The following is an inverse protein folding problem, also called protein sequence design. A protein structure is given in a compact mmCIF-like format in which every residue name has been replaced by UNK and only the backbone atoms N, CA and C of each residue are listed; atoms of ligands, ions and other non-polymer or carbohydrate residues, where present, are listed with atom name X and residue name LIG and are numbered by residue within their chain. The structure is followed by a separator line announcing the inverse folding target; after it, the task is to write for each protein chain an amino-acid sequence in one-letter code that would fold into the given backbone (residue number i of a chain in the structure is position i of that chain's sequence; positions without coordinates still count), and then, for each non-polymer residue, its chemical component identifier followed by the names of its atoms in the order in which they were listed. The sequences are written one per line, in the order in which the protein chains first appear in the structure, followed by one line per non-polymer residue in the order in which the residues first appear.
data_IF_448183977877
#
_entry.id   IF_448183977877
#
_cell.length_a   1.000
_cell.length_b   1.000
_cell.length_c   1.000
_cell.angle_alpha   90.00
_cell.angle_beta   90.00
_cell.angle_gamma   90.00
#
_symmetry.space_group_name_H-M   'P 1'
#
loop_
_entity.id
_entity.type
_entity.pdbx_description
1 polymer ?
#
# COMPACT_ATOMS: atom_id res chain seq x y z
N UNK A 1 8.25 -7.16 -7.64
CA UNK A 1 7.89 -7.04 -5.82
C UNK A 1 7.00 -6.18 -6.08
N UNK A 2 6.17 -6.96 -4.76
CA UNK A 2 4.54 -6.34 -4.70
C UNK A 2 4.89 -5.72 -2.94
N UNK A 3 4.87 -4.24 -3.43
CA UNK A 3 5.17 -3.02 -2.72
C UNK A 3 3.84 -1.80 -2.84
N UNK A 4 3.01 -1.96 -1.49
CA UNK A 4 1.80 -1.41 -1.24
C UNK A 4 2.61 -0.38 -0.36
N UNK A 5 1.82 0.68 -0.59
CA UNK A 5 2.12 2.09 -0.21
C UNK A 5 0.41 2.54 0.61
N UNK A 6 0.17 2.19 1.69
CA UNK A 6 -0.73 2.64 2.39
C UNK A 6 -0.92 3.86 2.74
N UNK A 7 0.03 5.09 3.04
CA UNK A 7 -0.22 6.26 3.10
C UNK A 7 -1.23 7.03 2.21
N UNK A 8 -1.75 8.15 2.70
CA UNK A 8 -3.03 9.06 2.08
C UNK A 8 -2.65 9.38 0.68
N UNK A 9 -3.33 9.11 -0.32
CA UNK A 9 -2.72 9.55 -1.89
C UNK A 9 -1.69 10.80 -2.06
N UNK A 10 -1.78 12.24 -1.49
CA UNK A 10 -1.58 13.23 -1.46
C UNK A 10 0.16 12.89 -1.04
N UNK A 11 -0.03 12.11 0.03
CA UNK A 11 1.68 11.97 0.58
C UNK A 11 2.30 10.76 -0.54
N UNK A 12 1.73 10.19 -1.09
CA UNK A 12 2.44 8.99 -2.79
C UNK A 12 2.64 10.22 -3.61
N UNK A 13 1.51 10.83 -3.80
CA UNK A 13 1.71 11.50 -5.11
C UNK A 13 3.18 12.59 -5.09
N UNK A 14 3.08 13.00 -3.74
CA UNK A 14 4.25 13.99 -3.29
C UNK A 14 5.63 13.37 -3.56
N UNK A 15 6.09 12.08 -3.32
CA UNK A 15 7.09 11.27 -3.13
C UNK A 15 6.84 9.63 -3.23
N UNK A 16 7.00 8.85 -4.09
CA UNK A 16 6.76 7.53 -4.04
C UNK A 16 7.65 6.53 -4.33
N UNK A 17 7.67 5.23 -3.81
CA UNK A 17 8.80 4.32 -4.16
C UNK A 17 7.97 4.02 -5.66
N UNK A 18 9.29 4.36 -6.76
CA UNK A 18 9.11 3.68 -8.07
C UNK A 18 8.66 2.44 -8.04
N UNK A 19 7.47 1.75 -9.11
CA UNK A 19 7.18 0.36 -8.80
C UNK A 19 5.89 0.10 -7.44
N UNK A 20 5.73 0.76 -7.05
CA UNK A 20 4.94 1.06 -5.59
C UNK A 20 3.53 0.89 -6.14
N UNK A 21 2.52 0.86 -5.45
CA UNK A 21 1.08 0.98 -5.72
C UNK A 21 0.35 1.52 -4.44
N UNK A 22 -0.57 2.62 -4.50
CA UNK A 22 -1.23 3.26 -3.78
C UNK A 22 -2.36 2.50 -3.55
N UNK A 23 -2.16 1.65 -2.38
CA UNK A 23 -3.80 2.05 -1.80
C UNK A 23 -4.15 1.81 -0.39
N UNK A 24 -4.36 3.07 -0.47
CA UNK A 24 -4.52 3.82 1.34
C UNK A 24 -5.41 3.03 2.24
N UNK A 25 -4.93 2.56 3.52
CA UNK A 25 -5.01 1.89 4.42
C UNK A 25 -6.55 1.83 4.83
N UNK A 26 -7.56 2.62 4.77
CA UNK A 26 -9.37 2.14 4.61
C UNK A 26 -9.41 1.23 3.29
N UNK A 27 -8.72 1.52 2.15
CA UNK A 27 -9.42 0.68 1.49
C UNK A 27 -8.76 -0.28 1.29
N UNK A 28 -7.47 -0.80 1.86
CA UNK A 28 -6.59 -1.59 1.91
C UNK A 28 -7.26 -2.87 3.13
N UNK A 29 -7.84 -2.18 3.99
CA UNK A 29 -8.41 -2.71 5.70
C UNK A 29 -9.81 -3.38 5.08
N UNK A 30 -10.95 -2.44 4.29
CA UNK A 30 -12.19 -2.63 3.80
C UNK A 30 -12.43 -3.45 2.96
N UNK A 31 -11.40 -3.97 1.94
CA UNK A 31 -11.82 -4.98 0.61
C UNK A 31 -9.89 -5.19 0.30
N UNK A 32 -9.82 -5.96 1.21
CA UNK A 32 -8.18 -6.79 1.03
C UNK A 32 -7.91 -7.59 0.20
N UNK A 33 -9.07 -8.09 -0.48
CA UNK A 33 -9.20 -9.67 -1.29
C UNK A 33 -9.21 -9.00 -2.49
N UNK A 34 -9.32 -7.66 -2.73
CA UNK A 34 -9.09 -6.79 -3.85
C UNK A 34 -7.56 -6.47 -4.33
N UNK A 35 -6.63 -6.62 -3.33
CA UNK A 35 -5.48 -5.90 -3.80
C UNK A 35 -3.95 -6.93 -2.93
N UNK A 36 -4.58 -8.22 -2.00
CA UNK A 36 -3.97 -8.76 -1.44
C UNK A 36 -3.88 -9.75 -2.01
N UNK A 37 -3.16 -10.76 -2.13
CA UNK A 37 -3.41 -12.43 -2.65
C UNK A 37 -2.54 -13.05 -1.68
N UNK A 38 -3.16 -13.88 -0.89
CA UNK A 38 -2.98 -15.21 0.21
C UNK A 38 -1.41 -15.67 0.06
N UNK A 39 -1.28 -16.37 -1.65
CA UNK A 39 -0.07 -17.11 -2.04
C UNK A 39 1.17 -15.60 -2.01
N UNK A 40 0.99 -14.45 -2.18
CA UNK A 40 2.02 -13.65 -2.34
C UNK A 40 2.42 -12.77 -1.30
N UNK A 41 3.59 -12.69 -1.25
CA UNK A 41 4.57 -11.59 -0.46
C UNK A 41 4.22 -10.00 -0.42
N UNK A 42 4.35 -9.47 0.37
CA UNK A 42 4.20 -8.19 0.16
C UNK A 42 4.70 -7.20 1.13
N UNK A 43 5.07 -5.92 0.69
CA UNK A 43 5.87 -4.96 1.47
C UNK A 43 5.22 -3.44 1.45
N UNK A 44 4.86 -3.16 2.63
CA UNK A 44 3.95 -1.89 3.15
C UNK A 44 4.60 -1.19 3.71
N UNK A 45 4.30 0.30 2.75
CA UNK A 45 4.94 1.44 3.34
C UNK A 45 3.76 1.76 4.13
N UNK A 46 4.27 2.61 5.17
CA UNK A 46 3.25 3.44 6.01
C UNK A 46 4.25 4.96 6.69
N UNK A 47 3.26 5.79 7.14
CA UNK A 47 3.54 6.87 8.02
C UNK A 47 3.93 6.40 9.22
N UNK A 48 3.05 6.07 9.98
CA UNK A 48 3.08 5.40 11.54
C UNK A 48 4.18 4.60 11.47
N UNK A 49 4.57 3.70 10.91
CA UNK A 49 5.60 2.31 11.61
C UNK A 49 4.81 1.91 12.50
N UNK A 50 4.93 0.64 12.74
CA UNK A 50 4.47 -0.48 14.03
C UNK A 50 5.44 -0.65 14.28
#
# INVERSE_FOLDING_TARGET
MNIIDIRPRKAFKKFNLEGSKNVPFNDLVLKPEKYLNKDEFFYIICSLGS
#
